data_IF_742854872249
#
_entry.id   IF_742854872249
#
_cell.length_a   1.000
_cell.length_b   1.000
_cell.length_c   1.000
_cell.angle_alpha   90.00
_cell.angle_beta   90.00
_cell.angle_gamma   90.00
#
_symmetry.space_group_name_H-M   'P 1'
#
loop_
_entity.id
_entity.type
_entity.pdbx_description
1 polymer ?
#
# COMPACT_ATOMS: atom_id res chain seq x y z
N UNK A 1 14.94 -59.89 -36.58
CA UNK A 1 16.49 -59.60 -36.04
C UNK A 1 16.46 -58.74 -34.73
N UNK A 2 16.95 -59.20 -33.88
CA UNK A 2 17.35 -59.09 -32.83
C UNK A 2 19.06 -59.27 -32.67
N UNK A 3 19.95 -58.42 -32.53
CA UNK A 3 19.69 -58.41 -30.97
C UNK A 3 20.99 -57.22 -30.17
N UNK A 4 20.18 -56.77 -29.21
CA UNK A 4 21.47 -56.24 -28.36
C UNK A 4 22.92 -56.20 -28.55
N UNK A 5 23.87 -55.11 -27.59
CA UNK A 5 24.99 -55.01 -27.30
C UNK A 5 24.98 -53.83 -26.85
N UNK A 6 25.93 -53.30 -25.32
CA UNK A 6 26.44 -53.64 -23.89
C UNK A 6 27.38 -52.91 -23.01
N UNK A 7 27.20 -52.60 -21.94
CA UNK A 7 28.12 -51.54 -21.52
C UNK A 7 29.80 -52.33 -21.29
N UNK A 8 30.54 -51.16 -21.32
CA UNK A 8 31.15 -51.54 -19.53
C UNK A 8 31.62 -50.14 -19.04
N UNK A 9 30.90 -50.37 -17.56
CA UNK A 9 32.09 -49.55 -16.68
C UNK A 9 33.24 -49.98 -16.65
N UNK A 10 34.49 -49.28 -15.89
CA UNK A 10 35.16 -49.60 -14.78
C UNK A 10 35.48 -48.55 -13.57
N UNK A 11 34.63 -48.72 -12.56
CA UNK A 11 35.17 -49.71 -11.80
C UNK A 11 36.39 -48.28 -10.46
N UNK A 12 35.78 -48.40 -8.89
CA UNK A 12 36.47 -47.72 -8.11
C UNK A 12 38.06 -48.08 -7.40
N UNK A 13 38.75 -47.19 -7.06
CA UNK A 13 39.47 -47.41 -5.84
C UNK A 13 39.70 -46.45 -4.57
N UNK A 14 39.52 -46.92 -3.71
CA UNK A 14 39.39 -46.35 -2.23
C UNK A 14 41.10 -46.04 -1.74
N UNK A 15 40.39 -45.58 -0.74
CA UNK A 15 41.23 -45.14 0.09
C UNK A 15 42.21 -43.84 0.20
N UNK A 16 42.83 -42.91 1.65
CA UNK A 16 42.51 -43.42 2.90
C UNK A 16 42.78 -42.32 4.07
N UNK A 17 42.11 -41.60 4.89
CA UNK A 17 42.36 -40.45 5.54
C UNK A 17 43.67 -40.79 6.39
N UNK A 18 44.06 -39.40 6.98
CA UNK A 18 44.28 -40.11 8.43
C UNK A 18 43.92 -38.90 9.39
N UNK A 19 43.20 -39.43 10.21
CA UNK A 19 42.74 -38.71 11.69
C UNK A 19 43.79 -37.51 12.38
N UNK A 20 43.27 -36.26 12.78
CA UNK A 20 43.68 -35.73 14.23
C UNK A 20 42.81 -34.83 14.47
N UNK A 21 41.59 -34.37 15.69
CA UNK A 21 41.64 -34.71 16.53
C UNK A 21 42.42 -33.21 16.92
N UNK A 22 41.18 -32.48 17.47
CA UNK A 22 41.39 -31.23 18.55
C UNK A 22 40.64 -30.38 18.80
N UNK A 23 39.33 -31.03 19.60
CA UNK A 23 38.41 -29.84 20.60
C UNK A 23 39.02 -29.02 21.37
N UNK A 24 38.15 -27.94 21.47
CA UNK A 24 38.63 -27.49 22.26
C UNK A 24 36.65 -27.01 22.86
N UNK A 25 36.11 -27.04 23.57
CA UNK A 25 35.31 -26.14 24.60
C UNK A 25 35.86 -25.19 24.77
N UNK A 26 34.32 -24.07 24.45
CA UNK A 26 34.05 -22.96 25.40
C UNK A 26 33.47 -22.23 24.86
N UNK A 27 31.99 -22.33 25.90
CA UNK A 27 30.86 -20.55 26.15
C UNK A 27 30.79 -19.92 25.28
N UNK A 28 29.12 -19.76 25.43
CA UNK A 28 28.19 -18.85 25.00
C UNK A 28 28.49 -17.70 25.62
N UNK A 29 28.71 -16.41 24.87
CA UNK A 29 28.48 -15.18 26.02
C UNK A 29 27.04 -14.42 25.76
N UNK A 30 25.80 -14.74 26.34
CA UNK A 30 24.65 -14.09 26.45
C UNK A 30 25.14 -12.72 26.80
N UNK A 31 24.86 -11.66 25.89
CA UNK A 31 24.60 -10.58 26.73
C UNK A 31 23.43 -9.57 26.25
N UNK A 32 22.56 -10.06 26.87
CA UNK A 32 21.58 -8.92 27.83
C UNK A 32 22.60 -8.03 28.60
N UNK A 33 21.56 -6.48 28.29
CA UNK A 33 22.13 -5.76 29.53
C UNK A 33 22.34 -4.40 28.54
N UNK A 34 22.07 -3.36 28.70
CA UNK A 34 21.52 -2.38 29.47
C UNK A 34 21.34 -0.87 28.73
N UNK A 35 20.56 0.18 29.25
CA UNK A 35 19.76 0.37 30.45
C UNK A 35 18.36 0.97 30.19
N UNK A 36 17.36 0.46 31.10
CA UNK A 36 16.08 0.95 31.81
C UNK A 36 16.68 2.19 32.66
N UNK A 37 16.16 3.25 32.41
CA UNK A 37 16.42 4.26 33.32
C UNK A 37 15.60 3.77 34.67
N UNK A 38 16.00 3.64 35.61
CA UNK A 38 15.37 3.43 36.99
C UNK A 38 15.45 4.50 37.46
N UNK A 39 14.40 5.59 38.10
CA UNK A 39 14.59 6.29 39.42
C UNK A 39 14.34 5.83 40.65
N UNK A 40 14.77 5.65 40.91
CA UNK A 40 15.05 5.19 43.00
C UNK A 40 14.54 6.57 43.84
N UNK A 41 13.62 6.56 44.20
CA UNK A 41 13.06 7.19 45.46
C UNK A 41 13.68 6.69 46.52
N UNK A 42 14.43 7.71 47.08
CA UNK A 42 14.93 7.95 49.01
C UNK A 42 14.61 9.56 49.13
N UNK A 43 13.89 9.32 50.16
CA UNK A 43 14.22 10.47 51.17
C UNK A 43 14.84 10.39 52.31
N UNK A 44 15.12 11.44 53.09
CA UNK A 44 15.40 12.06 53.81
C UNK A 44 16.39 13.28 54.21
N UNK A 45 15.48 13.92 55.19
CA UNK A 45 16.32 15.45 55.46
C UNK A 45 17.24 15.54 55.72
N UNK A 46 17.99 16.69 56.00
CA UNK A 46 17.51 18.26 56.99
C UNK A 46 17.87 19.29 56.49
N UNK A 47 16.89 20.59 57.38
CA UNK A 47 17.12 22.05 57.08
C UNK A 47 18.46 22.84 57.32
N UNK A 48 18.44 23.92 56.86
CA UNK A 48 18.71 25.19 57.05
C UNK A 48 18.11 26.76 55.89
N UNK A 49 17.49 27.22 56.52
CA UNK A 49 17.47 28.97 56.75
C UNK A 49 17.17 29.72 55.03
N UNK A 50 16.06 30.10 55.89
CA UNK A 50 15.19 31.05 54.59
C UNK A 50 15.99 32.77 54.42
N UNK A 51 15.97 33.49 54.06
CA UNK A 51 14.95 34.56 53.59
C UNK A 51 14.99 34.88 51.82
N UNK A 52 13.78 35.40 51.34
CA UNK A 52 13.74 36.10 50.34
C UNK A 52 12.20 35.53 48.88
N UNK A 53 11.02 36.30 49.37
CA UNK A 53 9.87 36.04 48.69
C UNK A 53 9.98 36.46 46.99
N UNK A 54 8.99 36.40 45.91
CA UNK A 54 7.94 36.52 46.05
C UNK A 54 6.83 35.27 45.73
N UNK A 55 5.51 35.32 46.15
CA UNK A 55 4.00 35.01 46.10
C UNK A 55 3.97 35.20 44.26
N UNK A 56 3.15 34.24 43.91
CA UNK A 56 3.00 34.22 42.74
C UNK A 56 1.42 33.57 43.03
N UNK A 57 0.30 34.52 42.87
CA UNK A 57 -0.69 34.27 42.85
C UNK A 57 -1.28 33.39 41.24
N UNK A 58 -2.17 32.57 41.71
CA UNK A 58 -2.88 31.51 40.80
C UNK A 58 -4.07 32.37 40.48
N UNK A 59 -4.46 33.58 39.14
CA UNK A 59 -5.89 33.80 38.93
C UNK A 59 -6.17 32.29 38.79
N UNK A 60 -7.93 32.62 39.38
CA UNK A 60 -9.23 31.66 39.17
C UNK A 60 -9.39 32.39 38.31
N UNK A 61 -9.38 31.41 36.59
CA UNK A 61 -10.03 31.94 35.57
C UNK A 61 -11.65 31.32 36.08
N UNK A 62 -12.34 32.41 35.48
CA UNK A 62 -14.21 32.28 36.33
C UNK A 62 -14.29 31.56 34.50
N UNK A 63 -15.55 30.36 34.38
CA UNK A 63 -16.13 29.87 33.25
C UNK A 63 -17.08 31.41 32.85
N UNK A 64 -16.55 32.07 31.81
CA UNK A 64 -17.28 32.37 31.10
C UNK A 64 -17.92 31.36 29.63
N UNK A 65 -19.14 31.83 29.27
CA UNK A 65 -19.65 30.51 28.48
C UNK A 65 -18.94 31.06 26.85
N UNK A 66 -18.16 30.48 26.72
CA UNK A 66 -17.64 30.41 25.07
C UNK A 66 -18.71 29.70 24.33
N UNK A 67 -19.60 30.78 22.82
CA UNK A 67 -20.22 30.16 22.35
C UNK A 67 -19.50 28.77 21.27
N UNK A 68 -20.90 27.66 21.14
CA UNK A 68 -20.17 26.33 20.38
C UNK A 68 -19.60 27.05 19.15
N UNK A 69 -18.22 26.51 19.23
CA UNK A 69 -17.67 25.90 17.54
C UNK A 69 -17.18 24.77 17.74
N UNK A 70 -17.72 24.10 18.03
CA UNK A 70 -17.37 22.51 18.19
C UNK A 70 -18.00 21.29 17.38
N UNK A 71 -18.06 21.40 16.26
CA UNK A 71 -19.05 20.54 15.25
C UNK A 71 -17.97 20.49 13.77
N UNK A 72 -16.66 20.85 13.47
CA UNK A 72 -16.08 20.67 12.30
C UNK A 72 -15.16 19.06 12.40
N UNK A 73 -14.65 19.02 13.61
CA UNK A 73 -13.83 17.54 14.10
C UNK A 73 -14.39 16.35 13.98
N UNK A 74 -15.54 15.77 14.30
CA UNK A 74 -15.65 14.43 14.59
C UNK A 74 -16.83 13.78 12.85
N UNK A 75 -16.57 14.47 11.94
CA UNK A 75 -17.48 13.73 10.92
C UNK A 75 -16.66 13.23 9.80
N UNK A 76 -15.35 13.15 9.81
CA UNK A 76 -14.63 12.09 9.00
C UNK A 76 -14.68 10.74 9.88
N UNK A 77 -16.11 10.23 9.85
CA UNK A 77 -16.69 8.93 10.49
C UNK A 77 -16.33 8.22 8.68
N UNK A 78 -15.42 8.34 7.79
CA UNK A 78 -15.74 8.06 6.67
C UNK A 78 -16.14 6.64 5.99
N UNK A 79 -17.01 6.52 5.11
CA UNK A 79 -17.45 5.61 4.66
C UNK A 79 -16.62 5.43 3.27
N UNK A 80 -15.51 4.66 2.69
CA UNK A 80 -14.63 4.85 1.67
C UNK A 80 -15.38 5.38 0.50
N UNK A 81 -16.06 5.73 0.10
CA UNK A 81 -16.88 6.16 -1.68
C UNK A 81 -17.64 7.52 -0.93
N UNK A 82 -17.72 8.04 0.64
CA UNK A 82 -18.71 8.94 0.32
C UNK A 82 -18.05 10.36 0.31
N UNK A 83 -18.46 10.97 -0.71
CA UNK A 83 -18.14 12.29 -1.26
C UNK A 83 -18.54 12.90 0.00
N UNK A 84 -17.90 14.07 0.36
CA UNK A 84 -18.92 14.95 1.32
C UNK A 84 -20.05 15.62 0.72
N UNK A 85 -19.58 15.88 -0.96
CA UNK A 85 -20.58 16.70 -1.55
C UNK A 85 -21.82 16.02 -2.82
N UNK A 86 -22.18 16.34 -3.09
CA UNK A 86 -22.99 15.78 -4.57
C UNK A 86 -22.79 16.66 -5.87
N UNK A 87 -22.97 15.60 -6.81
CA UNK A 87 -22.73 16.46 -8.48
C UNK A 87 -23.47 17.56 -8.74
N UNK A 88 -24.57 17.55 -7.97
CA UNK A 88 -25.29 18.92 -8.44
C UNK A 88 -24.45 19.49 -7.68
N UNK A 89 -24.44 19.63 -6.93
CA UNK A 89 -23.99 20.57 -5.76
C UNK A 89 -22.32 21.58 -6.24
N UNK A 90 -21.74 20.43 -6.79
CA UNK A 90 -20.40 20.20 -7.91
C UNK A 90 -20.79 21.61 -8.97
N UNK A 91 -21.78 21.55 -9.49
CA UNK A 91 -21.99 22.46 -10.66
C UNK A 91 -22.55 23.81 -10.21
N UNK A 92 -23.74 23.98 -8.91
CA UNK A 92 -24.03 24.87 -7.96
C UNK A 92 -23.02 25.79 -7.49
N UNK A 93 -21.36 25.19 -7.45
CA UNK A 93 -20.46 25.79 -6.68
C UNK A 93 -19.80 26.50 -7.83
N UNK A 94 -19.69 26.10 -9.19
CA UNK A 94 -19.22 26.84 -10.20
C UNK A 94 -18.25 25.99 -10.39
N UNK A 95 -17.73 24.48 -10.42
CA UNK A 95 -16.88 23.47 -10.69
C UNK A 95 -17.22 22.78 -11.88
N UNK A 96 -16.03 22.54 -12.54
CA UNK A 96 -16.29 21.77 -13.47
C UNK A 96 -16.55 20.37 -13.79
N UNK A 97 -18.04 19.96 -14.13
CA UNK A 97 -18.39 18.73 -14.13
C UNK A 97 -16.90 17.17 -14.23
N UNK A 98 -17.57 16.37 -13.12
CA UNK A 98 -16.40 15.11 -13.67
C UNK A 98 -17.28 13.86 -13.98
N UNK A 99 -16.60 12.84 -14.61
CA UNK A 99 -17.60 11.74 -14.69
C UNK A 99 -17.64 11.05 -13.51
N UNK A 100 -18.79 10.00 -13.49
CA UNK A 100 -18.94 9.22 -12.28
C UNK A 100 -19.12 7.67 -13.20
N UNK A 101 -18.82 6.56 -12.46
CA UNK A 101 -19.36 5.45 -12.52
C UNK A 101 -21.28 5.74 -12.63
N UNK A 102 -21.71 5.97 -11.59
CA UNK A 102 -22.49 6.27 -11.26
C UNK A 102 -23.50 6.73 -12.07
N UNK A 103 -23.01 7.85 -12.98
CA UNK A 103 -23.43 8.81 -13.34
C UNK A 103 -23.40 9.55 -14.48
N UNK A 104 -22.18 8.60 -14.72
CA UNK A 104 -21.74 9.19 -16.24
C UNK A 104 -21.15 10.29 -16.37
N UNK A 105 -20.89 11.57 -17.48
CA UNK A 105 -20.44 12.86 -17.26
C UNK A 105 -22.25 13.18 -17.74
N UNK A 106 -21.84 14.56 -17.00
CA UNK A 106 -23.18 15.60 -17.46
C UNK A 106 -23.15 16.41 -18.88
N UNK A 107 -23.83 15.87 -19.81
CA UNK A 107 -23.67 16.51 -21.32
C UNK A 107 -22.32 16.14 -22.29
N UNK A 108 -21.87 16.50 -22.66
CA UNK A 108 -20.94 16.74 -23.99
C UNK A 108 -19.66 16.70 -22.89
N UNK A 109 -19.11 15.29 -23.47
CA UNK A 109 -17.56 14.94 -22.56
C UNK A 109 -16.57 15.27 -23.36
N UNK A 110 -15.72 16.44 -22.57
CA UNK A 110 -14.92 17.39 -23.10
C UNK A 110 -13.65 16.27 -23.54
N UNK A 111 -13.02 16.87 -24.24
CA UNK A 111 -11.37 16.02 -25.17
C UNK A 111 -10.72 15.46 -23.79
N UNK A 112 -9.81 16.01 -22.76
CA UNK A 112 -9.48 16.02 -22.27
C UNK A 112 -9.74 14.72 -21.04
N UNK A 113 -11.09 14.83 -20.88
CA UNK A 113 -11.76 13.79 -20.02
C UNK A 113 -12.07 12.11 -21.06
N UNK A 114 -12.52 12.45 -22.25
CA UNK A 114 -12.84 11.74 -23.13
C UNK A 114 -11.31 10.65 -23.86
N UNK A 115 -10.10 11.20 -23.40
CA UNK A 115 -9.21 10.69 -23.22
C UNK A 115 -8.79 9.18 -22.42
N UNK A 116 -9.46 9.40 -21.12
CA UNK A 116 -9.43 8.63 -20.42
C UNK A 116 -10.82 7.55 -20.41
N UNK A 117 -11.96 8.37 -21.03
CA UNK A 117 -13.11 6.78 -21.52
C UNK A 117 -13.05 6.20 -22.15
N UNK A 118 -12.92 6.93 -23.50
CA UNK A 118 -12.45 6.24 -24.96
C UNK A 118 -11.74 4.89 -24.69
N UNK A 119 -11.14 4.74 -24.09
CA UNK A 119 -9.74 3.85 -23.97
C UNK A 119 -10.81 1.90 -23.03
N UNK A 120 -11.88 1.99 -23.20
CA UNK A 120 -12.27 0.85 -22.68
C UNK A 120 -12.31 0.66 -21.10
N UNK A 121 -11.17 1.47 -20.75
CA UNK A 121 -10.83 0.62 -19.60
C UNK A 121 -11.02 1.68 -18.56
N UNK A 122 -11.83 2.60 -18.15
CA UNK A 122 -13.08 2.77 -17.46
C UNK A 122 -14.01 2.33 -16.41
N UNK A 123 -14.24 0.76 -16.76
CA UNK A 123 -14.67 -0.35 -16.02
C UNK A 123 -13.98 -0.56 -14.57
N UNK A 124 -12.64 -0.08 -14.26
CA UNK A 124 -12.21 -0.07 -12.84
C UNK A 124 -12.14 1.45 -12.38
N UNK A 125 -12.65 2.84 -12.39
CA UNK A 125 -12.17 4.17 -12.53
C UNK A 125 -13.88 4.52 -12.02
N UNK A 126 -13.73 5.00 -10.99
CA UNK A 126 -14.55 5.69 -9.76
C UNK A 126 -14.88 6.89 -10.66
N UNK A 127 -14.54 8.07 -10.28
CA UNK A 127 -14.15 9.14 -10.49
C UNK A 127 -13.15 9.64 -11.75
N UNK A 128 -13.61 10.51 -12.86
CA UNK A 128 -12.76 11.14 -13.70
C UNK A 128 -12.60 12.63 -13.69
N UNK A 129 -11.51 13.33 -13.88
CA UNK A 129 -12.17 14.59 -13.70
C UNK A 129 -11.07 15.54 -13.55
N UNK A 130 -11.38 16.92 -13.70
CA UNK A 130 -10.48 17.76 -12.96
C UNK A 130 -10.38 17.55 -11.41
N UNK A 131 -8.82 17.96 -10.71
CA UNK A 131 -8.23 17.96 -9.18
C UNK A 131 -9.12 18.66 -8.46
N UNK A 132 -9.44 19.98 -8.93
CA UNK A 132 -10.04 20.72 -8.24
C UNK A 132 -11.70 20.46 -7.75
N UNK A 133 -12.01 19.90 -8.69
CA UNK A 133 -13.56 19.48 -9.01
C UNK A 133 -13.64 17.95 -8.00
N UNK A 134 -12.93 17.20 -8.28
CA UNK A 134 -12.28 15.52 -7.21
C UNK A 134 -12.37 16.37 -5.81
N UNK A 135 -11.25 16.91 -5.33
CA UNK A 135 -11.05 17.54 -4.16
C UNK A 135 -12.47 18.16 -3.81
N UNK A 136 -12.93 18.83 -4.05
CA UNK A 136 -14.37 19.53 -3.78
C UNK A 136 -15.68 19.08 -3.53
N UNK A 137 -15.40 17.21 -4.44
CA UNK A 137 -16.39 16.38 -3.68
C UNK A 137 -16.34 15.83 -2.59
N UNK A 138 -14.44 15.97 -2.47
CA UNK A 138 -14.27 14.85 -1.39
C UNK A 138 -14.12 15.85 -0.14
N UNK A 139 -14.22 17.05 0.38
CA UNK A 139 -14.04 17.98 1.13
C UNK A 139 -12.76 18.23 1.63
N UNK A 140 -11.48 18.03 0.48
CA UNK A 140 -10.57 18.70 0.40
C UNK A 140 -10.44 19.81 0.33
N UNK A 141 -11.14 21.01 0.76
CA UNK A 141 -10.99 22.21 0.46
C UNK A 141 -9.81 23.02 0.30
N UNK A 142 -8.88 22.42 1.81
CA UNK A 142 -7.50 23.19 1.72
C UNK A 142 -6.57 22.69 0.13
N UNK A 143 -7.00 21.40 -0.24
CA UNK A 143 -6.15 21.18 -1.55
C UNK A 143 -7.10 21.65 -2.78
N UNK A 144 -7.98 22.45 -2.73
CA UNK A 144 -8.47 23.09 -3.82
C UNK A 144 -7.96 24.28 -4.22
N UNK A 145 -7.73 24.78 -2.74
CA UNK A 145 -6.76 26.20 -2.73
C UNK A 145 -5.97 26.03 -2.92
N UNK A 146 -4.76 24.99 -2.92
CA UNK A 146 -3.58 24.54 -2.88
C UNK A 146 -3.20 24.62 -4.19
N UNK A 147 -4.31 24.60 -5.59
CA UNK A 147 -3.96 24.46 -6.88
C UNK A 147 -4.35 25.61 -7.76
N UNK A 148 -5.05 26.79 -6.57
CA UNK A 148 -4.21 28.08 -7.18
C UNK A 148 -3.42 29.34 -6.43
N UNK A 149 -2.62 28.30 -5.93
CA UNK A 149 -1.60 28.96 -5.18
C UNK A 149 -0.72 28.82 -5.98
N UNK A 150 -0.28 29.80 -6.52
CA UNK A 150 1.31 29.83 -7.41
C UNK A 150 2.42 29.52 -6.94
N UNK A 151 2.65 29.23 -5.47
CA UNK A 151 3.95 29.03 -4.67
C UNK A 151 3.76 27.53 -4.32
N UNK A 152 2.49 26.62 -5.21
CA UNK A 152 2.76 25.33 -4.74
C UNK A 152 2.58 24.71 -6.51
N UNK A 153 3.28 23.55 -6.81
CA UNK A 153 3.39 22.93 -8.34
C UNK A 153 2.01 21.79 -8.26
N UNK A 154 1.02 22.07 -8.28
CA UNK A 154 -0.23 21.48 -7.86
C UNK A 154 -1.19 22.04 -8.89
N UNK A 155 -1.32 21.54 -10.45
CA UNK A 155 -2.12 22.13 -11.29
C UNK A 155 -3.55 21.40 -11.35
N UNK A 156 -4.49 22.02 -11.84
CA UNK A 156 -5.65 21.46 -12.03
C UNK A 156 -6.05 20.35 -13.54
N UNK A 157 -5.34 19.53 -13.26
CA UNK A 157 -5.25 18.53 -14.19
C UNK A 157 -6.54 17.43 -14.46
N UNK A 158 -6.53 17.01 -15.15
CA UNK A 158 -7.58 15.45 -14.95
C UNK A 158 -7.30 14.67 -14.49
N UNK A 159 -7.75 13.50 -13.40
CA UNK A 159 -7.03 12.40 -13.13
C UNK A 159 -8.35 11.85 -12.96
N UNK A 160 -7.74 10.49 -12.22
CA UNK A 160 -8.63 9.04 -12.22
C UNK A 160 -8.49 9.00 -10.87
N UNK A 161 -9.82 8.50 -10.36
CA UNK A 161 -9.65 7.53 -9.24
C UNK A 161 -10.00 6.36 -9.25
N UNK A 162 -9.36 5.54 -9.21
CA UNK A 162 -10.29 3.72 -9.26
C UNK A 162 -10.80 3.28 -8.55
N UNK A 163 -11.67 2.23 -8.98
CA UNK A 163 -12.49 2.09 -8.15
C UNK A 163 -12.16 1.37 -6.35
N UNK A 164 -12.88 0.74 -5.10
CA UNK A 164 -12.62 0.89 -4.62
C UNK A 164 -11.57 1.36 -3.35
N UNK A 165 -11.26 2.78 -3.91
CA UNK A 165 -10.33 3.68 -3.02
C UNK A 165 -10.93 4.67 -2.21
N UNK A 166 -11.00 5.66 -1.96
CA UNK A 166 -11.08 6.62 -1.69
C UNK A 166 -10.40 8.14 -2.28
N UNK A 167 -10.68 9.33 -2.53
CA UNK A 167 -10.10 10.01 -2.95
C UNK A 167 -8.49 10.44 -2.47
N UNK A 168 -8.96 10.43 -1.19
CA UNK A 168 -7.40 10.63 -0.67
C UNK A 168 -6.30 9.44 -1.09
N UNK A 169 -6.78 8.45 -1.44
CA UNK A 169 -5.49 7.54 -2.09
C UNK A 169 -4.65 8.59 -3.32
N UNK A 170 -5.21 9.47 -4.07
CA UNK A 170 -4.46 9.99 -4.88
C UNK A 170 -3.19 10.83 -4.02
N UNK A 171 -3.51 11.42 -3.22
CA UNK A 171 -2.42 11.69 -2.57
C UNK A 171 -1.07 11.84 -2.26
N UNK A 172 -0.88 10.22 -2.22
CA UNK A 172 0.56 9.67 -2.62
C UNK A 172 1.46 9.81 -3.74
N UNK A 173 0.43 9.54 -5.43
CA UNK A 173 0.58 9.97 -6.44
C UNK A 173 1.15 11.03 -6.60
N UNK A 174 0.52 12.42 -5.83
CA UNK A 174 0.43 13.60 -6.30
C UNK A 174 2.28 14.23 -5.36
N UNK A 175 2.36 13.33 -4.27
CA UNK A 175 3.49 13.98 -3.21
C UNK A 175 4.62 12.97 -4.40
N UNK A 176 4.83 12.24 -4.78
CA UNK A 176 5.30 11.18 -5.41
C UNK A 176 6.05 12.23 -6.21
N UNK A 177 4.94 12.83 -7.32
CA UNK A 177 5.22 13.70 -8.25
C UNK A 177 5.54 14.94 -8.20
N UNK A 178 6.12 15.07 -7.45
CA UNK A 178 6.39 16.23 -5.87
C UNK A 178 5.70 17.83 -6.52
N UNK A 179 4.52 17.67 -6.44
CA UNK A 179 3.02 17.89 -6.87
C UNK A 179 2.42 18.77 -5.53
N UNK A 180 2.54 18.23 -4.78
CA UNK A 180 2.01 18.43 -3.01
C UNK A 180 3.41 18.50 -2.25
N UNK A 181 3.36 19.50 -1.33
CA UNK A 181 4.32 19.59 -0.24
C UNK A 181 4.32 18.69 0.73
N UNK A 182 5.59 18.43 1.12
CA UNK A 182 5.63 17.18 2.43
C UNK A 182 4.97 17.99 3.47
N UNK A 183 4.59 19.20 4.19
CA UNK A 183 3.64 19.21 4.88
C UNK A 183 2.11 19.31 4.77
N UNK A 184 1.93 19.47 3.51
CA UNK A 184 -0.05 18.88 3.36
C UNK A 184 -0.04 18.02 3.50
N UNK A 185 1.18 16.90 2.54
CA UNK A 185 0.68 15.23 2.49
C UNK A 185 0.70 14.89 3.78
N UNK A 186 1.66 15.54 5.05
CA UNK A 186 1.64 14.71 6.31
C UNK A 186 0.42 15.41 7.14
N UNK A 187 0.14 16.19 6.90
CA UNK A 187 -0.77 17.12 7.38
C UNK A 187 -2.22 15.58 7.23
N UNK A 188 -2.24 15.42 6.01
CA UNK A 188 -3.52 14.79 5.68
C UNK A 188 -3.26 13.47 5.97
N UNK A 189 -1.99 12.61 5.86
CA UNK A 189 -1.92 11.13 6.46
C UNK A 189 -1.65 10.83 7.93
N UNK A 190 -1.16 11.76 8.86
CA UNK A 190 -0.66 11.95 10.08
C UNK A 190 -1.81 12.84 11.27
N UNK A 191 -2.40 13.89 10.46
CA UNK A 191 -3.30 14.91 11.05
C UNK A 191 -2.74 16.34 11.75
N UNK A 192 -3.54 16.86 11.59
CA UNK A 192 -3.05 18.22 12.32
C UNK A 192 -2.25 18.03 13.86
N UNK A 193 -1.80 17.36 14.22
CA UNK A 193 -1.91 17.39 16.15
C UNK A 193 -0.41 16.28 15.96
N UNK A 194 0.00 15.61 15.47
CA UNK A 194 1.32 14.21 15.82
C UNK A 194 1.82 14.97 14.61
N UNK A 195 3.27 15.66 15.48
CA UNK A 195 4.00 16.20 15.02
C UNK A 195 5.00 14.14 14.84
N UNK A 196 5.42 14.30 13.22
CA UNK A 196 5.39 12.38 13.05
C UNK A 196 6.69 12.57 14.01
N UNK A 197 6.67 11.31 14.87
CA UNK A 197 7.64 10.63 15.35
C UNK A 197 8.42 10.15 14.65
N UNK A 198 8.46 9.87 13.38
CA UNK A 198 8.70 9.18 12.28
C UNK A 198 9.22 10.27 10.71
N UNK A 199 10.11 11.22 10.80
CA UNK A 199 10.91 11.38 9.81
C UNK A 199 10.99 10.46 8.75
N UNK A 200 10.55 9.98 7.68
CA UNK A 200 10.97 9.26 6.56
C UNK A 200 11.07 10.39 5.68
N UNK A 201 12.65 10.48 5.33
CA UNK A 201 13.00 10.86 4.19
C UNK A 201 12.36 10.85 3.30
N UNK A 202 11.06 11.70 2.87
CA UNK A 202 11.05 11.41 1.31
C UNK A 202 12.02 11.29 0.20
N UNK A 203 12.50 9.92 0.09
CA UNK A 203 13.53 9.66 -0.47
C UNK A 203 12.66 9.46 -1.58
N UNK A 204 13.00 10.48 -3.15
CA UNK A 204 12.73 9.89 -4.13
C UNK A 204 13.48 8.87 -4.42
N UNK A 205 13.02 7.29 -4.60
CA UNK A 205 13.82 6.64 -5.13
C UNK A 205 13.97 6.47 -6.91
N UNK A 206 14.82 7.01 -7.02
CA UNK A 206 14.91 7.15 -8.71
C UNK A 206 14.99 5.49 -8.72
N UNK A 207 14.39 4.65 -10.25
CA UNK A 207 14.74 3.80 -11.03
C UNK A 207 16.14 3.72 -10.94
N UNK A 208 17.21 2.61 -10.56
CA UNK A 208 18.52 1.99 -10.58
C UNK A 208 19.15 2.43 -12.07
N UNK A 209 20.30 3.38 -11.93
CA UNK A 209 20.56 2.89 -13.56
C UNK A 209 21.10 2.09 -13.91
N UNK A 210 21.45 1.08 -13.64
CA UNK A 210 21.70 -0.52 -14.44
C UNK A 210 20.18 -0.53 -14.89
N UNK A 211 18.99 -0.25 -14.44
CA UNK A 211 17.85 -0.18 -15.14
C UNK A 211 17.38 0.21 -16.82
N UNK A 212 17.55 -0.41 -17.73
CA UNK A 212 17.00 -0.04 -18.89
C UNK A 212 16.00 -0.67 -19.43
N UNK A 213 15.53 -0.12 -20.65
CA UNK A 213 14.13 -0.71 -21.59
C UNK A 213 14.55 -1.90 -21.97
N UNK A 214 15.73 -2.84 -21.80
CA UNK A 214 15.92 -4.25 -21.93
C UNK A 214 15.69 -5.11 -20.70
N UNK A 215 15.32 -6.26 -20.62
CA UNK A 215 14.80 -7.30 -19.87
C UNK A 215 16.62 -7.51 -19.35
N UNK A 216 16.38 -7.68 -18.42
CA UNK A 216 17.76 -8.43 -17.89
C UNK A 216 17.55 -8.88 -16.35
N UNK A 217 18.42 -9.13 -15.74
CA UNK A 217 18.48 -10.30 -14.28
C UNK A 217 19.61 -9.28 -13.47
N UNK A 218 19.34 -8.49 -12.79
CA UNK A 218 20.39 -7.97 -11.44
C UNK A 218 20.37 -8.78 -9.97
N UNK A 219 21.77 -8.43 -9.85
CA UNK A 219 21.41 -9.04 -8.15
C UNK A 219 20.83 -7.68 -7.21
N UNK A 220 19.85 -8.35 -6.68
CA UNK A 220 18.82 -7.54 -5.70
C UNK A 220 19.54 -6.36 -4.53
N UNK A 221 20.61 -6.74 -4.66
CA UNK A 221 21.93 -6.14 -3.38
C UNK A 221 22.10 -5.05 -4.37
N UNK A 222 22.47 -5.16 -5.73
CA UNK A 222 23.26 -4.19 -6.61
C UNK A 222 21.46 -2.89 -6.58
N UNK A 223 20.28 -3.39 -6.97
CA UNK A 223 19.31 -2.47 -6.99
C UNK A 223 19.18 -1.83 -5.89
N UNK A 224 19.26 -2.50 -4.43
CA UNK A 224 18.44 -2.16 -3.11
C UNK A 224 19.80 -2.17 -2.03
N UNK A 225 20.75 -1.43 -2.47
CA UNK A 225 22.16 -1.20 -1.10
C UNK A 225 21.28 -1.62 0.46
N UNK A 226 20.48 -0.69 0.66
CA UNK A 226 19.41 -1.22 1.87
C UNK A 226 18.68 -2.28 2.29
N UNK A 227 18.69 -3.35 1.41
CA UNK A 227 18.10 -4.47 1.51
C UNK A 227 18.87 -5.44 3.02
N UNK A 228 17.94 -5.53 3.50
CA UNK A 228 18.15 -6.47 4.87
C UNK A 228 17.96 -8.13 4.50
N UNK A 229 18.53 -8.76 5.09
CA UNK A 229 18.68 -10.12 5.29
C UNK A 229 17.28 -10.62 5.36
N UNK A 230 16.60 -11.33 3.92
CA UNK A 230 15.03 -11.68 4.07
C UNK A 230 14.73 -12.64 3.31
N UNK A 231 14.15 -13.37 3.10
CA UNK A 231 13.08 -14.22 2.19
C UNK A 231 13.44 -14.28 0.62
N UNK A 232 13.99 -12.76 0.08
CA UNK A 232 14.00 -11.50 -0.95
C UNK A 232 14.93 -13.48 -2.33
N UNK A 233 14.40 -13.40 -3.38
CA UNK A 233 15.91 -14.05 -4.62
C UNK A 233 16.99 -12.94 -4.36
N UNK A 234 17.93 -13.87 -4.60
CA UNK A 234 19.17 -13.19 -4.58
C UNK A 234 19.08 -12.55 -6.13
N UNK A 235 18.59 -12.91 -7.28
CA UNK A 235 18.57 -11.75 -8.62
C UNK A 235 17.56 -12.12 -9.37
N UNK A 236 17.08 -10.66 -9.81
CA UNK A 236 15.71 -10.27 -9.93
C UNK A 236 15.82 -10.02 -11.56
N UNK A 237 14.10 -10.50 -11.94
CA UNK A 237 14.25 -9.61 -13.73
C UNK A 237 14.16 -8.15 -13.54
N UNK A 238 14.25 -7.08 -14.37
CA UNK A 238 14.13 -5.89 -13.72
C UNK A 238 13.88 -5.64 -15.54
N UNK A 239 13.05 -4.23 -15.92
CA UNK A 239 13.08 -3.76 -16.43
C UNK A 239 12.28 -2.57 -16.65
N UNK A 240 12.53 -1.47 -17.31
CA UNK A 240 12.12 -0.08 -17.46
C UNK A 240 10.68 0.42 -18.84
N UNK A 241 9.47 0.29 -18.24
CA UNK A 241 8.65 0.33 -19.18
C UNK A 241 8.02 1.95 -19.13
N UNK A 242 7.61 2.65 -20.56
CA UNK A 242 7.15 3.31 -20.72
C UNK A 242 5.61 3.24 -20.50
N UNK A 243 5.40 3.75 -19.65
CA UNK A 243 2.99 3.80 -19.08
C UNK A 243 2.80 4.52 -20.23
N UNK A 244 1.33 3.83 -20.85
CA UNK A 244 0.43 3.80 -21.76
C UNK A 244 -1.18 4.75 -20.84
N UNK A 245 -1.67 5.76 -21.37
CA UNK A 245 -2.71 6.03 -20.93
C UNK A 245 -3.77 4.85 -20.93
N UNK A 246 -3.92 4.07 -22.08
CA UNK A 246 -4.42 2.69 -22.35
C UNK A 246 -3.96 1.61 -21.39
N UNK A 247 -4.37 1.16 -19.98
CA UNK A 247 -4.05 0.41 -19.16
C UNK A 247 -3.53 -1.18 -19.88
N UNK A 248 -5.17 -1.47 -20.34
CA UNK A 248 -4.82 -2.69 -21.26
C UNK A 248 -4.28 -3.22 -21.98
N UNK A 249 -3.58 -1.84 -23.02
CA UNK A 249 -2.61 -2.01 -23.82
C UNK A 249 -1.57 -1.91 -23.07
N UNK A 250 -1.08 -1.43 -22.09
CA UNK A 250 0.05 -1.73 -21.46
C UNK A 250 0.26 -3.40 -20.85
N UNK A 251 -0.97 -3.73 -20.05
CA UNK A 251 -1.36 -4.72 -19.83
C UNK A 251 -0.99 -6.21 -20.38
N UNK A 252 -1.52 -6.20 -21.63
CA UNK A 252 -1.04 -6.49 -23.06
C UNK A 252 0.23 -6.79 -23.43
N UNK A 253 0.96 -5.68 -23.52
CA UNK A 253 2.11 -5.63 -23.45
C UNK A 253 3.15 -5.99 -22.60
N UNK A 254 3.20 -6.15 -21.33
CA UNK A 254 3.93 -6.41 -20.02
C UNK A 254 3.92 -7.52 -20.10
N UNK A 255 2.56 -8.42 -20.69
CA UNK A 255 2.46 -10.04 -20.51
C UNK A 255 2.77 -10.33 -21.51
N UNK A 256 2.89 -9.98 -22.78
CA UNK A 256 3.45 -10.39 -23.84
C UNK A 256 5.15 -10.21 -23.75
N UNK A 257 5.62 -8.91 -23.35
CA UNK A 257 7.34 -8.75 -23.78
C UNK A 257 8.10 -9.06 -22.73
N UNK A 258 7.82 -9.18 -21.67
CA UNK A 258 7.72 -9.63 -20.57
C UNK A 258 7.68 -10.61 -19.58
N UNK A 259 6.63 -10.46 -18.86
CA UNK A 259 6.15 -11.88 -18.45
C UNK A 259 6.16 -12.81 -18.61
N UNK A 260 5.94 -13.40 -19.70
CA UNK A 260 5.90 -14.64 -20.40
C UNK A 260 7.22 -15.02 -20.39
N UNK A 261 8.22 -14.45 -20.53
CA UNK A 261 9.57 -14.84 -20.07
C UNK A 261 10.00 -15.27 -18.89
N UNK A 262 9.41 -14.90 -18.01
CA UNK A 262 9.39 -15.56 -16.85
C UNK A 262 8.90 -17.13 -16.81
N UNK A 263 8.93 -17.78 -17.87
CA UNK A 263 8.03 -18.90 -18.14
C UNK A 263 6.64 -18.96 -17.98
N UNK A 264 5.76 -20.32 -18.02
CA UNK A 264 4.17 -20.66 -17.57
C UNK A 264 4.42 -20.37 -16.02
N UNK A 265 3.33 -20.64 -15.53
CA UNK A 265 2.96 -20.45 -13.94
C UNK A 265 1.87 -19.37 -13.70
N UNK A 266 1.49 -20.04 -12.63
CA UNK A 266 0.66 -18.42 -11.72
C UNK A 266 0.94 -17.08 -11.17
N UNK A 267 0.81 -16.39 -11.55
CA UNK A 267 1.33 -14.99 -11.26
C UNK A 267 0.17 -14.22 -9.93
N UNK A 268 1.26 -13.55 -9.04
CA UNK A 268 0.13 -12.52 -8.65
C UNK A 268 1.17 -11.22 -8.89
N UNK A 269 0.83 -10.49 -8.82
CA UNK A 269 1.11 -8.77 -9.18
C UNK A 269 0.57 -7.59 -8.06
N UNK A 270 1.38 -6.90 -8.44
CA UNK A 270 1.05 -5.33 -6.85
C UNK A 270 1.73 -4.42 -7.80
N UNK A 271 1.18 -3.40 -7.21
CA UNK A 271 1.87 -1.94 -8.07
C UNK A 271 2.45 -1.55 -6.59
N UNK A 272 3.55 -0.30 -6.94
CA UNK A 272 3.54 0.31 -5.43
C UNK A 272 4.49 1.30 -5.88
N UNK A 273 4.29 2.31 -5.05
CA UNK A 273 5.24 4.03 -5.51
C UNK A 273 6.66 2.92 -5.66
N UNK A 274 7.90 3.95 -5.83
CA UNK A 274 9.18 3.65 -5.68
C UNK A 274 9.63 3.90 -4.10
N UNK A 275 9.16 4.38 -3.55
CA UNK A 275 9.07 4.99 -2.44
C UNK A 275 8.96 3.76 -1.33
N UNK A 276 7.86 3.28 -1.69
CA UNK A 276 7.28 1.58 -0.90
C UNK A 276 7.54 0.61 -1.36
N UNK A 277 8.37 0.30 -2.55
CA UNK A 277 8.96 -0.60 -3.11
C UNK A 277 10.62 -0.90 -2.43
N UNK A 278 11.15 0.52 -1.91
CA UNK A 278 12.46 0.58 -1.47
C UNK A 278 12.55 -0.39 -0.08
N UNK A 279 11.39 0.46 0.18
CA UNK A 279 10.72 0.38 1.66
C UNK A 279 10.36 -1.34 2.46
N UNK A 280 9.42 -2.00 1.30
CA UNK A 280 9.48 -3.32 1.17
C UNK A 280 10.99 -4.09 1.26
N UNK A 281 11.74 -3.69 0.37
CA UNK A 281 13.29 -4.40 -0.48
C UNK A 281 14.02 -4.30 1.35
N UNK A 282 14.05 -3.23 2.27
CA UNK A 282 14.67 -3.03 3.17
C UNK A 282 13.91 -4.39 4.72
N UNK A 283 12.02 -3.90 4.67
CA UNK A 283 11.70 -4.55 5.35
C UNK A 283 10.30 -5.22 4.93
N UNK A 284 10.09 -6.29 4.46
CA UNK A 284 8.95 -7.18 4.13
C UNK A 284 7.75 -7.82 4.73
N UNK A 285 7.00 -6.53 5.21
CA UNK A 285 6.17 -6.94 6.33
C UNK A 285 5.16 -6.40 6.33
N UNK A 286 3.95 -7.33 7.11
CA UNK A 286 2.57 -6.39 6.82
C UNK A 286 2.83 -5.20 7.18
N UNK A 287 1.81 -3.88 6.35
CA UNK A 287 1.42 -2.99 6.78
C UNK A 287 0.35 -2.37 7.09
N UNK A 288 0.82 -1.61 8.79
CA UNK A 288 -0.39 -1.01 9.03
C UNK A 288 0.06 -0.18 9.45
N UNK A 289 -1.00 0.60 8.74
CA UNK A 289 -1.35 2.23 8.39
C UNK A 289 -2.82 2.54 8.71
N UNK A 290 -2.75 3.91 9.44
CA UNK A 290 -3.71 4.99 9.69
C UNK A 290 -4.84 4.73 8.82
N UNK A 291 -4.65 4.68 7.44
CA UNK A 291 -5.71 4.33 6.21
C UNK A 291 -5.91 3.19 6.03
N UNK A 292 -5.19 1.69 6.73
CA UNK A 292 -6.34 0.59 6.56
C UNK A 292 -7.51 0.18 6.27
N UNK A 293 -8.15 1.40 6.93
CA UNK A 293 -9.94 1.84 6.19
C UNK A 293 -10.21 1.37 4.71
N UNK A 294 -9.10 1.77 4.12
CA UNK A 294 -8.88 1.37 2.60
C UNK A 294 -9.01 0.20 2.09
N UNK A 295 -8.25 -0.40 2.88
CA UNK A 295 -8.08 -2.55 2.17
C UNK A 295 -9.00 -3.35 3.16
N UNK A 296 -9.98 -3.88 2.02
CA UNK A 296 -10.85 -4.91 2.09
C UNK A 296 -10.94 -6.28 3.24
N UNK A 297 -9.76 -6.12 2.86
CA UNK A 297 -9.44 -7.34 4.09
C UNK A 297 -8.46 -7.42 5.43
N UNK A 298 -8.36 -5.94 5.36
CA UNK A 298 -7.55 -5.30 6.71
C UNK A 298 -6.34 -5.10 6.37
N UNK A 299 -5.53 -5.11 7.34
CA UNK A 299 -3.66 -4.82 7.41
C UNK A 299 -3.13 -5.90 6.09
N UNK A 300 -2.39 -5.80 5.47
CA UNK A 300 -1.57 -6.72 4.87
C UNK A 300 -0.38 -6.27 3.50
N UNK A 301 -0.30 -7.16 2.71
CA UNK A 301 0.58 -6.94 1.23
C UNK A 301 -0.63 -7.34 0.44
N UNK A 302 -1.29 -6.61 -0.66
CA UNK A 302 -2.47 -6.85 -0.99
C UNK A 302 -1.66 -7.34 -2.54
N UNK A 303 -1.95 -8.22 -3.19
CA UNK A 303 -1.74 -8.77 -4.68
C UNK A 303 -3.12 -9.31 -5.14
N UNK A 304 -3.27 -9.12 -6.66
CA UNK A 304 -3.71 -9.87 -7.27
C UNK A 304 -3.56 -10.45 -8.43
N UNK A 305 -4.24 -11.76 -9.45
CA UNK A 305 -4.13 -12.05 -10.54
C UNK A 305 -4.63 -12.17 -11.41
N UNK A 306 -5.04 -10.35 -11.38
CA UNK A 306 -4.88 -9.35 -12.75
C UNK A 306 -4.28 -8.48 -12.75
N UNK A 307 -3.39 -8.61 -13.85
CA UNK A 307 -2.19 -7.22 -14.14
C UNK A 307 -3.12 -6.15 -14.84
N UNK A 308 -4.31 -6.38 -15.33
CA UNK A 308 -4.74 -4.78 -15.67
C UNK A 308 -5.48 -4.53 -14.53
N UNK A 309 -5.98 -4.60 -13.82
CA UNK A 309 -6.59 -4.50 -12.54
C UNK A 309 -5.53 -3.83 -11.41
N UNK A 310 -4.27 -4.00 -11.55
CA UNK A 310 -3.07 -3.94 -10.76
C UNK A 310 -2.64 -2.26 -11.22
N UNK A 311 -2.36 -2.57 -12.54
CA UNK A 311 -2.09 -1.37 -13.02
C UNK A 311 -2.74 -0.31 -13.15
N UNK A 312 -4.25 -0.09 -12.35
CA UNK A 312 -4.41 1.22 -12.51
C UNK A 312 -4.03 2.04 -11.00
N UNK A 313 -3.57 1.11 -10.23
CA UNK A 313 -2.85 1.70 -9.18
C UNK A 313 -1.18 2.83 -9.28
N UNK A 314 -1.21 2.66 -10.41
CA UNK A 314 -0.11 2.80 -11.07
C UNK A 314 0.18 4.19 -11.54
N UNK A 315 1.30 4.82 -11.36
CA UNK A 315 1.53 6.15 -12.38
C UNK A 315 2.97 6.15 -12.79
N UNK A 316 3.30 7.04 -12.95
CA UNK A 316 4.80 7.11 -13.89
C UNK A 316 5.85 6.64 -11.88
N UNK A 317 5.73 7.21 -11.49
CA UNK A 317 6.40 7.30 -10.54
C UNK A 317 6.21 5.67 -9.92
N UNK A 318 5.96 4.86 -10.07
CA UNK A 318 5.21 2.82 -9.43
C UNK A 318 6.03 2.14 -10.73
N UNK A 319 6.34 1.28 -9.16
CA UNK A 319 7.15 -0.02 -9.88
C UNK A 319 5.94 -1.35 -9.59
N UNK A 320 5.81 -2.55 -10.48
CA UNK A 320 5.44 -3.25 -10.73
C UNK A 320 5.95 -4.50 -10.17
N UNK A 321 5.14 -5.15 -8.78
CA UNK A 321 6.00 -6.08 -8.70
C UNK A 321 5.59 -7.65 -9.35
N UNK A 322 6.28 -8.37 -9.88
CA UNK A 322 5.42 -10.02 -10.32
C UNK A 322 5.92 -10.97 -9.52
N UNK A 323 5.36 -11.46 -8.84
CA UNK A 323 5.90 -12.78 -7.95
C UNK A 323 5.47 -14.20 -9.04
N UNK A 324 5.84 -15.43 -8.80
CA UNK A 324 5.52 -16.01 -9.65
C UNK A 324 5.45 -17.33 -8.54
N UNK A 325 4.46 -17.96 -8.77
CA UNK A 325 3.93 -19.47 -8.02
C UNK A 325 4.49 -19.65 -6.61
N UNK A 326 3.63 -18.84 -5.79
CA UNK A 326 3.75 -18.19 -4.83
C UNK A 326 3.94 -19.25 -3.66
N UNK A 327 5.01 -20.00 -2.58
CA UNK A 327 4.55 -21.71 -2.19
C UNK A 327 3.38 -20.88 -0.36
N UNK A 328 1.98 -21.07 -0.95
CA UNK A 328 1.32 -21.27 0.31
C UNK A 328 1.16 -22.55 0.89
N UNK A 329 1.63 -23.83 0.80
CA UNK A 329 1.37 -25.18 1.29
C UNK A 329 1.52 -25.12 2.39
N UNK A 330 2.51 -24.54 3.25
CA UNK A 330 2.89 -25.09 4.56
C UNK A 330 2.46 -23.50 5.59
N UNK A 331 1.52 -22.95 4.60
CA UNK A 331 0.95 -21.58 5.63
C UNK A 331 -0.87 -21.89 5.55
N UNK A 332 -1.25 -21.07 6.94
CA UNK A 332 -2.75 -21.06 6.89
C UNK A 332 -2.93 -20.21 6.02
N UNK A 333 -4.01 -20.88 5.02
CA UNK A 333 -4.48 -20.18 3.89
C UNK A 333 -6.37 -19.87 3.84
N UNK A 334 -6.10 -18.81 4.32
CA UNK A 334 -7.76 -18.34 4.47
C UNK A 334 -8.83 -18.11 3.01
N UNK A 335 -9.42 -19.10 3.30
CA UNK A 335 -10.55 -18.58 1.69
C UNK A 335 -11.57 -18.45 2.66
N UNK A 336 -12.61 -17.26 3.06
CA UNK A 336 -13.60 -16.75 3.89
C UNK A 336 -15.07 -17.04 2.64
N UNK A 337 -16.55 -18.16 3.75
CA UNK A 337 -16.95 -18.37 3.14
C UNK A 337 -18.10 -16.93 2.73
N UNK A 338 -18.97 -17.05 1.44
CA UNK A 338 -19.93 -15.70 1.31
C UNK A 338 -19.27 -14.89 2.42
N UNK A 339 -20.57 -15.52 3.58
CA UNK A 339 -21.08 -14.42 4.77
C UNK A 339 -19.79 -13.95 5.51
N UNK A 340 -18.81 -14.86 5.88
CA UNK A 340 -17.73 -13.96 6.45
C UNK A 340 -17.00 -13.10 5.58
N UNK A 341 -17.00 -13.29 4.09
CA UNK A 341 -16.20 -12.35 3.66
C UNK A 341 -17.31 -11.05 3.44
N UNK A 342 -18.41 -11.34 2.95
CA UNK A 342 -19.04 -10.21 3.80
C UNK A 342 -18.84 -9.17 5.05
N UNK A 343 -19.17 -10.05 5.85
CA UNK A 343 -18.62 -9.60 7.20
C UNK A 343 -17.01 -8.62 7.42
N UNK A 344 -16.16 -9.69 6.96
CA UNK A 344 -14.85 -8.74 6.57
C UNK A 344 -14.78 -7.45 6.30
N UNK A 345 -15.45 -7.49 4.50
CA UNK A 345 -15.59 -6.45 3.99
C UNK A 345 -16.17 -5.54 4.41
N UNK A 346 -17.44 -5.43 4.88
CA UNK A 346 -18.24 -4.22 5.29
C UNK A 346 -17.59 -4.05 6.92
N UNK A 347 -17.20 -4.57 7.88
CA UNK A 347 -15.98 -4.53 8.75
C UNK A 347 -14.92 -3.54 8.38
N UNK A 348 -14.19 -3.70 7.25
CA UNK A 348 -12.94 -3.04 7.09
C UNK A 348 -13.21 -1.61 6.35
N UNK A 349 -14.28 -1.83 5.36
CA UNK A 349 -15.07 -0.40 4.79
C UNK A 349 -16.08 0.07 5.53
N UNK A 350 -16.51 0.14 6.58
CA UNK A 350 -17.04 0.24 7.80
C UNK A 350 -18.41 0.91 7.49
N UNK A 351 -19.10 -0.62 5.91
CA UNK A 351 -20.21 -0.27 6.03
C UNK A 351 -21.51 -0.93 6.96
N UNK A 352 -22.50 -0.27 7.05
CA UNK A 352 -22.79 -0.54 8.32
C UNK A 352 -24.00 -1.81 7.85
N UNK A 353 -23.32 -2.95 9.08
CA UNK A 353 -24.12 -4.09 9.06
C UNK A 353 -25.12 -3.96 10.40
N UNK A 354 -26.28 -3.63 10.22
CA UNK A 354 -27.37 -3.63 10.74
C UNK A 354 -27.08 -4.77 11.36
N UNK A 355 -26.85 -6.23 11.33
CA UNK A 355 -26.58 -7.47 12.00
C UNK A 355 -25.34 -8.23 12.07
N UNK A 356 -24.52 -7.13 11.75
CA UNK A 356 -22.83 -8.04 11.80
C UNK A 356 -22.81 -8.38 13.13
N UNK A 357 -22.33 -9.67 13.46
CA UNK A 357 -21.40 -10.11 14.76
C UNK A 357 -20.38 -9.30 15.24
N UNK A 358 -20.21 -9.24 16.46
CA UNK A 358 -19.38 -8.41 17.20
C UNK A 358 -18.08 -8.64 17.31
N UNK A 359 -17.70 -9.89 16.39
CA UNK A 359 -16.54 -10.35 16.17
C UNK A 359 -16.07 -10.82 15.01
N UNK A 360 -15.14 -10.03 14.45
CA UNK A 360 -14.23 -10.86 13.05
C UNK A 360 -13.92 -12.63 13.18
N UNK A 361 -14.11 -12.97 12.30
CA UNK A 361 -14.12 -14.63 12.03
C UNK A 361 -12.89 -14.95 12.49
N UNK A 362 -12.50 -16.31 13.26
CA UNK A 362 -11.34 -16.80 14.06
C UNK A 362 -10.58 -16.98 12.43
N UNK A 363 -11.00 -17.50 11.19
CA UNK A 363 -10.00 -17.53 10.29
C UNK A 363 -9.13 -15.90 9.77
N UNK A 364 -9.83 -15.10 9.80
CA UNK A 364 -9.14 -13.47 9.27
C UNK A 364 -8.07 -13.49 10.64
N UNK A 365 -8.23 -13.79 11.95
CA UNK A 365 -7.34 -13.66 13.27
C UNK A 365 -6.10 -14.76 12.60
N UNK A 366 -6.09 -15.87 12.21
CA UNK A 366 -4.88 -16.83 12.52
C UNK A 366 -4.49 -16.69 10.82
N UNK A 367 -5.25 -16.67 9.86
CA UNK A 367 -4.45 -17.02 8.38
C UNK A 367 -2.83 -15.95 8.69
N UNK A 368 -1.79 -16.78 8.00
CA UNK A 368 -1.03 -16.08 7.19
C UNK A 368 -1.49 -15.43 6.00
N UNK A 369 -2.68 -15.98 5.25
CA UNK A 369 -2.29 -15.74 3.75
C UNK A 369 -4.34 -15.87 3.48
N UNK A 370 -4.97 -14.56 3.26
CA UNK A 370 -6.35 -14.19 3.03
C UNK A 370 -6.24 -14.29 1.96
N UNK A 371 -7.13 -15.20 0.86
CA UNK A 371 -7.56 -15.19 -0.39
C UNK A 371 -8.94 -14.88 -0.44
N UNK A 372 -9.55 -14.25 -1.73
CA UNK A 372 -11.21 -13.76 -1.69
C UNK A 372 -11.35 -12.64 -3.01
N UNK A 373 -12.51 -12.26 -3.16
CA UNK A 373 -12.72 -11.85 -4.53
C UNK A 373 -12.60 -10.40 -3.99
N UNK A 374 -11.91 -8.90 -4.79
CA UNK A 374 -12.12 -7.97 -4.70
C UNK A 374 -13.99 -7.79 -4.69
N UNK A 375 -14.43 -6.61 -3.65
CA UNK A 375 -15.86 -6.04 -3.99
C UNK A 375 -16.36 -5.85 -5.42
N UNK A 376 -17.45 -5.81 -5.58
CA UNK A 376 -17.82 -5.05 -6.63
C UNK A 376 -18.25 -3.38 -5.72
N UNK A 377 -17.83 -2.53 -7.60
CA UNK A 377 -17.72 -0.97 -6.55
C UNK A 377 -19.93 -0.59 -6.50
N UNK A 378 -20.15 -0.96 -7.34
CA UNK A 378 -21.79 -0.75 -6.94
C UNK A 378 -22.53 -1.44 -6.38
N UNK A 379 -22.44 -1.97 -5.12
CA UNK A 379 -23.16 -2.10 -3.89
C UNK A 379 -24.09 -1.17 -2.88
N UNK A 380 -25.51 -1.08 -3.82
CA UNK A 380 -26.11 0.05 -3.13
C UNK A 380 -25.81 0.81 -2.06
N UNK A 381 -25.62 1.89 -1.45
CA UNK A 381 -25.59 2.45 -0.10
C UNK A 381 -26.93 1.25 0.89
N UNK A 382 -26.33 0.48 2.08
CA UNK A 382 -26.56 -0.10 2.67
C UNK A 382 -26.84 -1.77 2.04
N UNK A 383 -26.56 -2.21 1.23
CA UNK A 383 -26.45 -3.38 0.83
C UNK A 383 -25.09 -4.22 1.49
N UNK A 384 -24.96 -5.77 1.40
CA UNK A 384 -24.09 -6.33 1.66
C UNK A 384 -23.61 -6.21 0.45
N UNK A 385 -21.77 -6.32 0.94
CA UNK A 385 -20.64 -6.02 -0.19
C UNK A 385 -20.87 -7.27 -1.41
N UNK A 386 -20.88 -7.34 -2.82
CA UNK A 386 -21.12 -8.15 -3.44
C UNK A 386 -20.15 -8.27 -4.20
N UNK A 387 -19.14 -10.30 -4.65
CA UNK A 387 -17.93 -10.15 -4.85
C UNK A 387 -17.51 -10.11 -6.42
N UNK A 388 -16.35 -9.23 -6.84
CA UNK A 388 -16.62 -8.70 -8.11
C UNK A 388 -15.85 -10.07 -8.80
N UNK A 389 -14.78 -9.79 -9.79
CA UNK A 389 -14.95 -10.56 -10.68
C UNK A 389 -13.43 -10.52 -10.89
N UNK A 390 -12.26 -9.91 -9.97
CA UNK A 390 -11.21 -9.78 -9.51
C UNK A 390 -11.00 -10.64 -8.32
N UNK A 391 -10.07 -11.30 -8.35
CA UNK A 391 -9.62 -12.13 -7.04
C UNK A 391 -8.10 -11.64 -6.03
N UNK A 392 -8.20 -10.96 -4.87
CA UNK A 392 -7.10 -10.50 -4.52
C UNK A 392 -6.44 -12.10 -3.64
N UNK A 393 -5.28 -11.57 -2.86
CA UNK A 393 -4.83 -12.24 -1.89
C UNK A 393 -3.90 -11.59 -1.44
N UNK A 394 -3.67 -11.55 0.00
CA UNK A 394 -3.05 -10.64 1.07
C UNK A 394 -2.42 -11.07 1.65
N UNK A 395 -1.04 -11.35 1.96
CA UNK A 395 -0.50 -11.89 3.23
C UNK A 395 -0.13 -10.86 4.18
N UNK A 396 -0.71 -11.83 5.44
CA UNK A 396 -1.06 -10.71 6.52
C UNK A 396 -0.28 -10.93 7.88
N UNK A 397 0.70 -12.33 7.37
CA UNK A 397 1.50 -12.26 8.96
C UNK A 397 3.07 -12.19 8.25
N UNK A 398 4.00 -12.36 9.21
CA UNK A 398 5.57 -12.24 8.51
C UNK A 398 5.80 -14.05 7.83
N UNK A 399 5.02 -14.77 7.89
CA UNK A 399 5.09 -16.05 7.15
C UNK A 399 4.63 -15.89 5.93
N UNK A 400 3.44 -15.40 5.92
CA UNK A 400 2.93 -14.75 4.52
C UNK A 400 3.68 -14.03 4.00
N UNK A 401 3.95 -13.12 4.28
CA UNK A 401 5.44 -12.16 4.12
C UNK A 401 6.32 -12.56 3.39
N UNK A 402 6.77 -13.87 3.82
CA UNK A 402 8.21 -14.49 3.36
C UNK A 402 7.81 -15.28 2.74
N UNK A 403 6.87 -16.17 2.56
CA UNK A 403 6.54 -16.41 1.35
C UNK A 403 6.24 -16.12 0.20
N UNK A 404 5.45 -14.72 -0.06
CA UNK A 404 5.43 -14.11 -0.82
C UNK A 404 6.59 -13.05 -1.69
N UNK A 405 7.64 -12.84 -0.62
CA UNK A 405 8.76 -12.59 -0.90
C UNK A 405 9.77 -13.10 -1.35
N UNK A 406 9.85 -14.65 -1.37
CA UNK A 406 10.58 -15.44 -2.00
C UNK A 406 9.87 -15.85 -3.33
N UNK A 407 8.67 -15.47 -3.91
CA UNK A 407 8.70 -16.12 -5.22
C UNK A 407 8.41 -14.63 -5.89
N UNK A 408 8.91 -13.51 -5.56
CA UNK A 408 9.08 -12.54 -5.83
C UNK A 408 10.17 -12.44 -7.45
N UNK A 409 9.51 -12.53 -8.29
CA UNK A 409 10.39 -13.02 -9.98
C UNK A 409 10.77 -11.75 -10.99
N UNK A 410 9.99 -10.48 -10.72
CA UNK A 410 10.45 -9.32 -11.79
C UNK A 410 9.88 -8.16 -10.85
N UNK A 411 10.83 -7.28 -11.37
CA UNK A 411 10.57 -5.83 -11.03
C UNK A 411 10.10 -5.01 -12.29
N UNK A 412 9.00 -4.44 -12.61
CA UNK A 412 9.06 -3.37 -14.11
C UNK A 412 8.60 -1.99 -13.37
N UNK A 413 9.65 -1.53 -13.96
CA UNK A 413 9.64 0.24 -13.14
C UNK A 413 8.92 1.02 -14.05
N UNK A 414 7.86 1.72 -13.87
CA UNK A 414 6.96 2.25 -14.70
C UNK A 414 7.55 3.93 -15.17
N UNK A 415 7.21 4.21 -16.03
CA UNK A 415 8.22 5.51 -16.41
C UNK A 415 6.90 6.36 -17.63
#
# INVERSE_FOLDING_TARGET
>A
MDPRQSFPFPLLVAGSSPTTSTSPTDSIPSISSIPSLAYSHSSSSSASKVPGTPTFTIPIIREEKLGKSSDMASDIEGNRNQLARTMSQLAEAGFRPVWSREHGYPGTIPEDIAEYIDSNSHRFDELIGPLSSIFWLAGLDELVDAIYDPAIALQDEVRLIPTNVGVPWILEHLFEEEKLPASMYDRYFFGHNQQPVVVMPARLDPIPPQVGFQYTCHRLEELFPANRPQRLPQDIATVRVKGDKNKDRLSAKISKDYVSKLGGGSFLYRVSTRAALAAMMAFFTPVIHNRNLDNELGPGIYTSDSLEWVLKFGSVNSALLVFRDPDFRNLDVWRPSMPEWQHIIATWTRKSLSNAPDSVPLGWRTADVIQGPISKPDSPKNCLPEPGDVSQTVAVTHAGCGALSASLAMIIWLE
#
